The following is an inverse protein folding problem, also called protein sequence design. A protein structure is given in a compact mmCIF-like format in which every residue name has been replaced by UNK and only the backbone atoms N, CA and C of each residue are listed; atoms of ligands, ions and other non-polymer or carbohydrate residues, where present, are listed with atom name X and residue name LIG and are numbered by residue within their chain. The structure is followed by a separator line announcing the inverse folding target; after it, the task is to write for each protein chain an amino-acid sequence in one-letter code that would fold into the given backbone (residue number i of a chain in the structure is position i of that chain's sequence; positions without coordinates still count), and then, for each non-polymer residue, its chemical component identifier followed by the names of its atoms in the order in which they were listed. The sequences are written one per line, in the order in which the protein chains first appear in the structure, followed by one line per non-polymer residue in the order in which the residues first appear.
data_IF_913910667492
#
_entry.id   IF_913910667492
#
_cell.length_a   1.000
_cell.length_b   1.000
_cell.length_c   1.000
_cell.angle_alpha   90.00
_cell.angle_beta   90.00
_cell.angle_gamma   90.00
#
_symmetry.space_group_name_H-M   'P 1'
#
loop_
_entity.id
_entity.type
_entity.pdbx_description
1 polymer ?
#
# COMPACT_ATOMS: atom_id res chain seq x y z
N UNK A 1 -11.39 -20.57 5.00
CA UNK A 1 -11.06 -18.76 4.98
C UNK A 1 -12.00 -18.02 4.34
N UNK A 2 -12.41 -17.06 5.06
CA UNK A 2 -13.55 -16.17 4.46
C UNK A 2 -12.66 -14.95 4.53
N UNK A 3 -12.02 -14.71 3.21
CA UNK A 3 -11.58 -13.72 2.57
C UNK A 3 -12.73 -12.31 2.77
N UNK A 4 -12.88 -11.34 3.88
CA UNK A 4 -13.18 -10.00 3.72
C UNK A 4 -12.35 -8.48 3.04
N UNK A 5 -13.02 -7.89 2.46
CA UNK A 5 -12.31 -6.67 1.75
C UNK A 5 -12.62 -5.70 2.70
N UNK A 6 -11.92 -4.96 3.04
CA UNK A 6 -11.72 -3.80 4.10
C UNK A 6 -11.08 -2.89 3.85
N UNK A 7 -11.18 -1.75 4.34
CA UNK A 7 -10.14 -0.07 4.67
C UNK A 7 -9.31 -0.41 5.66
N UNK A 8 -8.08 -0.03 4.90
CA UNK A 8 -6.88 0.19 5.56
C UNK A 8 -6.51 0.74 6.58
N UNK A 9 -5.79 0.45 7.38
CA UNK A 9 -5.63 1.36 9.01
C UNK A 9 -4.02 1.29 8.22
N UNK A 10 -3.54 2.22 9.78
CA UNK A 10 -2.15 2.63 9.63
C UNK A 10 -1.40 1.11 10.05
N UNK A 11 -2.04 0.12 10.97
CA UNK A 11 -1.78 -1.18 11.19
C UNK A 11 -1.46 -2.34 10.26
N UNK A 12 -2.03 -1.65 8.93
CA UNK A 12 -2.25 -2.67 7.98
C UNK A 12 -0.64 -2.17 6.99
N UNK A 13 0.34 -1.67 7.31
CA UNK A 13 1.21 -0.27 6.79
C UNK A 13 2.14 -1.84 6.64
N UNK A 14 2.75 -2.80 7.34
CA UNK A 14 4.01 -3.00 6.85
C UNK A 14 3.07 -4.49 5.69
N UNK A 15 2.40 -4.82 5.79
CA UNK A 15 1.71 -5.64 4.47
C UNK A 15 1.56 -4.81 3.40
N UNK A 16 0.97 -3.92 3.66
CA UNK A 16 0.78 -3.17 1.93
C UNK A 16 2.08 -2.91 1.71
N UNK A 17 3.02 -2.40 2.60
CA UNK A 17 4.40 -2.18 1.59
C UNK A 17 5.04 -3.02 1.29
N UNK A 18 4.60 -4.57 1.64
CA UNK A 18 5.76 -5.64 1.21
C UNK A 18 5.34 -6.13 -0.47
N UNK A 19 3.80 -6.12 -0.31
CA UNK A 19 2.57 -6.30 -1.31
C UNK A 19 2.83 -5.01 -2.55
N UNK A 20 3.18 -4.01 -2.33
CA UNK A 20 3.27 -2.99 -2.84
C UNK A 20 4.91 -3.28 -3.80
N UNK A 21 6.06 -3.60 -2.97
CA UNK A 21 7.30 -3.23 -3.09
C UNK A 21 7.60 -4.87 -4.14
N UNK A 22 6.53 -5.80 -3.66
CA UNK A 22 6.26 -7.12 -4.69
C UNK A 22 5.97 -6.99 -5.76
N UNK A 23 5.03 -5.85 -5.90
CA UNK A 23 4.35 -5.33 -7.31
C UNK A 23 5.25 -4.84 -7.79
N UNK A 24 6.18 -4.19 -7.87
CA UNK A 24 6.80 -2.96 -8.12
C UNK A 24 8.04 -4.07 -8.89
N UNK A 25 8.46 -5.00 -8.12
CA UNK A 25 9.38 -5.77 -8.96
C UNK A 25 9.02 -6.71 -9.69
N UNK A 26 7.32 -7.35 -9.76
CA UNK A 26 7.25 -8.30 -10.35
C UNK A 26 6.27 -7.99 -12.05
N UNK A 27 5.69 -6.48 -11.77
CA UNK A 27 5.19 -6.45 -12.77
C UNK A 27 5.28 -4.18 -12.55
N UNK A 28 6.27 -3.98 -12.99
CA UNK A 28 7.18 -2.33 -13.13
C UNK A 28 5.93 -1.52 -13.80
N UNK A 29 5.58 -2.18 -14.82
CA UNK A 29 4.40 -1.04 -15.53
C UNK A 29 3.28 -0.80 -15.28
N UNK A 30 2.96 -1.19 -14.31
CA UNK A 30 1.39 -1.05 -13.52
C UNK A 30 1.63 0.16 -12.42
N UNK A 31 2.61 0.26 -12.40
CA UNK A 31 3.17 1.89 -11.45
C UNK A 31 3.60 3.00 -11.89
N UNK A 32 3.47 3.94 -11.45
CA UNK A 32 4.37 4.91 -11.69
C UNK A 32 5.83 5.49 -11.21
N UNK A 33 6.40 4.29 -10.37
CA UNK A 33 7.34 4.54 -9.82
C UNK A 33 8.70 3.15 -10.05
N UNK A 34 9.51 2.91 -9.58
CA UNK A 34 10.12 1.71 -9.84
C UNK A 34 10.82 1.21 -8.12
N UNK A 35 10.77 -0.27 -8.00
CA UNK A 35 10.65 -0.46 -6.63
C UNK A 35 12.08 -0.35 -6.28
N UNK A 36 13.22 0.21 -6.85
CA UNK A 36 14.40 0.40 -6.44
C UNK A 36 13.86 1.94 -5.63
N UNK A 37 13.27 2.68 -6.11
CA UNK A 37 12.98 4.14 -5.63
C UNK A 37 11.70 4.08 -4.11
N UNK A 38 11.08 3.50 -4.47
CA UNK A 38 9.85 2.70 -3.49
C UNK A 38 10.66 2.15 -2.28
N UNK A 39 11.64 1.40 -2.77
CA UNK A 39 12.39 0.49 -1.77
C UNK A 39 13.29 2.07 -0.56
N UNK A 40 13.56 2.62 -1.07
CA UNK A 40 14.11 3.72 -0.36
C UNK A 40 12.99 4.63 0.84
N UNK A 41 12.26 4.68 0.01
CA UNK A 41 11.12 5.57 0.66
C UNK A 41 10.76 5.14 2.53
N UNK A 42 10.90 6.57 2.97
CA UNK A 42 10.49 6.17 4.71
C UNK A 42 9.20 5.59 4.99
N UNK A 43 8.75 4.79 6.09
CA UNK A 43 7.44 4.17 6.26
C UNK A 43 6.63 5.43 6.03
N UNK A 44 6.52 7.08 6.62
CA UNK A 44 5.55 7.75 6.38
C UNK A 44 5.35 7.77 5.35
N UNK A 45 5.85 7.84 4.12
CA UNK A 45 5.06 8.10 2.87
C UNK A 45 4.45 6.69 2.50
N UNK A 46 4.24 5.33 2.97
CA UNK A 46 3.54 4.32 2.90
C UNK A 46 2.23 4.89 4.29
N UNK A 47 2.66 4.97 5.00
CA UNK A 47 1.33 5.81 5.85
C UNK A 47 0.58 6.46 5.06
N UNK A 48 0.98 7.41 4.63
CA UNK A 48 0.24 8.27 3.90
C UNK A 48 -0.79 8.17 3.07
N UNK A 49 -0.16 7.45 2.16
CA UNK A 49 -1.02 6.68 1.22
C UNK A 49 -2.06 5.48 2.17
N UNK A 50 -2.08 5.18 3.04
CA UNK A 50 -2.93 4.13 3.86
C UNK A 50 -4.21 5.29 4.63
N UNK A 51 -3.37 6.05 5.33
CA UNK A 51 -4.14 7.07 6.30
C UNK A 51 -5.44 7.99 5.43
N UNK A 52 -6.41 8.10 6.32
CA UNK A 52 -6.96 8.77 5.67
C UNK A 52 -6.24 10.42 5.34
N UNK A 53 -6.20 10.81 4.54
CA UNK A 53 -5.82 11.86 3.67
C UNK A 53 -6.26 12.76 4.15
N UNK A 54 -7.74 12.95 5.06
CA UNK A 54 -8.87 14.25 4.87
C UNK A 54 -9.52 14.66 3.96
N UNK A 55 -8.81 14.00 2.57
CA UNK A 55 -9.48 14.03 1.66
C UNK A 55 -10.76 12.41 1.27
N UNK A 56 -11.80 13.79 1.42
CA UNK A 56 -13.00 13.03 1.26
C UNK A 56 -12.85 12.09 -0.36
N UNK A 57 -13.66 10.62 0.09
CA UNK A 57 -13.21 9.88 -1.24
C UNK A 57 -12.30 9.20 -0.82
N UNK A 58 -11.10 9.41 -0.15
CA UNK A 58 -9.33 8.88 -0.43
C UNK A 58 -9.32 7.42 0.65
N UNK A 59 -9.84 6.11 -0.22
CA UNK A 59 -9.35 5.49 0.80
C UNK A 59 -8.96 4.19 0.16
N UNK A 60 -8.15 3.46 1.08
CA UNK A 60 -7.43 2.10 0.63
C UNK A 60 -7.61 1.14 1.04
N UNK A 61 -8.30 0.04 0.16
CA UNK A 61 -9.24 -0.87 0.65
C UNK A 61 -7.88 -2.27 0.14
N UNK A 62 -8.42 -3.54 0.97
CA UNK A 62 -7.32 -4.68 0.98
C UNK A 62 -7.93 -5.67 1.90
N UNK A 63 -7.26 -6.70 1.33
CA UNK A 63 -7.84 -8.45 1.48
C UNK A 63 -6.54 -8.89 1.55
N UNK A 64 -6.06 -9.36 3.19
CA UNK A 64 -4.90 -9.90 3.41
C UNK A 64 -5.08 -10.98 4.28
N UNK A 65 -4.55 -11.99 4.74
CA UNK A 65 -4.04 -12.82 5.81
C UNK A 65 -2.99 -12.72 6.71
#
# INVERSE_FOLDING_TARGET
MNKSIRILSARDMPVYRDIRLRGLREDSTAFGSSYEEELEYPDQKFLDRIAPSGVEGHALFGSFE
#
